data_IF_344368923872
#
_entry.id   IF_344368923872
#
_cell.length_a   1.000
_cell.length_b   1.000
_cell.length_c   1.000
_cell.angle_alpha   90.00
_cell.angle_beta   90.00
_cell.angle_gamma   90.00
#
_symmetry.space_group_name_H-M   'P 1'
#
loop_
_entity.id
_entity.type
_entity.pdbx_description
1 polymer ?
#
# COMPACT_ATOMS: atom_id res chain seq x y z
N UNK A 1 -14.70 16.66 -9.89
CA UNK A 1 -16.26 15.77 -10.00
C UNK A 1 -16.49 14.70 -11.03
N UNK A 2 -15.64 15.17 -12.41
CA UNK A 2 -15.67 14.13 -13.03
C UNK A 2 -14.73 12.93 -12.75
N UNK A 3 -13.91 12.86 -12.22
CA UNK A 3 -12.75 11.84 -11.47
C UNK A 3 -13.07 11.16 -10.63
N UNK A 4 -14.45 11.81 -9.83
CA UNK A 4 -14.51 10.90 -8.52
C UNK A 4 -15.80 9.88 -8.76
N UNK A 5 -16.87 9.96 -9.81
CA UNK A 5 -17.48 9.06 -10.38
C UNK A 5 -16.39 8.40 -11.35
N UNK A 6 -15.80 8.79 -11.68
CA UNK A 6 -14.76 7.90 -12.18
C UNK A 6 -14.05 6.46 -10.88
N UNK A 7 -13.48 7.25 -10.20
CA UNK A 7 -13.12 6.47 -9.04
C UNK A 7 -13.62 5.63 -8.22
N UNK A 8 -15.46 6.09 -7.92
CA UNK A 8 -16.17 5.53 -7.60
C UNK A 8 -16.79 4.00 -8.50
N UNK A 9 -17.05 4.35 -9.49
CA UNK A 9 -16.63 3.46 -10.76
C UNK A 9 -15.77 1.87 -10.83
N UNK A 10 -14.42 2.74 -10.66
CA UNK A 10 -13.53 1.95 -10.39
C UNK A 10 -13.48 0.94 -9.30
N UNK A 11 -14.06 1.35 -7.81
CA UNK A 11 -14.22 0.86 -6.69
C UNK A 11 -15.65 -0.74 -7.20
N UNK A 12 -16.43 0.59 -7.32
CA UNK A 12 -17.31 -0.85 -7.93
C UNK A 12 -17.02 -2.17 -8.72
N UNK A 13 -16.63 -1.51 -9.88
CA UNK A 13 -15.61 -2.58 -10.79
C UNK A 13 -14.81 -3.99 -10.13
N UNK A 14 -13.80 -3.37 -8.94
CA UNK A 14 -13.45 -3.80 -8.38
C UNK A 14 -13.71 -5.05 -7.39
N UNK A 15 -15.17 -4.42 -6.82
CA UNK A 15 -16.03 -5.25 -5.92
C UNK A 15 -16.54 -6.50 -6.91
N UNK A 16 -17.32 -6.12 -7.93
CA UNK A 16 -17.58 -7.47 -8.97
C UNK A 16 -16.83 -7.87 -9.41
N UNK A 17 -15.33 -7.60 -9.42
CA UNK A 17 -14.73 -8.38 -9.68
C UNK A 17 -13.72 -9.31 -8.51
N UNK A 18 -14.59 -9.15 -6.78
CA UNK A 18 -14.28 -10.15 -5.88
C UNK A 18 -13.30 -9.39 -4.66
N UNK A 19 -12.86 -8.05 -5.24
CA UNK A 19 -12.30 -7.35 -4.79
C UNK A 19 -12.66 -6.49 -3.34
N UNK A 20 -12.83 -7.12 -2.00
CA UNK A 20 -13.32 -6.81 -0.38
C UNK A 20 -12.74 -5.33 0.28
N UNK A 21 -11.16 -5.29 -0.22
CA UNK A 21 -10.77 -4.47 0.86
C UNK A 21 -10.38 -3.14 -0.14
N UNK A 22 -10.51 -1.77 0.63
CA UNK A 22 -10.45 -0.50 0.49
C UNK A 22 -9.64 0.16 1.11
N UNK A 23 -8.45 0.81 0.62
CA UNK A 23 -7.56 1.84 1.53
C UNK A 23 -7.89 2.76 1.09
N UNK A 24 -7.48 4.30 2.06
CA UNK A 24 -7.47 5.09 1.82
C UNK A 24 -6.98 5.97 3.06
N UNK A 25 -7.01 6.99 3.39
CA UNK A 25 -6.32 7.68 4.49
C UNK A 25 -6.82 9.47 4.59
N UNK A 26 -6.85 9.92 5.55
CA UNK A 26 -7.05 11.27 5.85
C UNK A 26 -6.50 12.36 5.36
N UNK A 27 -5.40 12.16 5.15
CA UNK A 27 -4.33 12.84 4.62
C UNK A 27 -4.62 12.84 2.92
N UNK A 28 -5.18 11.98 2.58
CA UNK A 28 -5.55 11.87 0.18
C UNK A 28 -6.20 13.16 0.34
N UNK A 29 -6.08 14.26 -0.23
CA UNK A 29 -7.11 15.27 -0.66
C UNK A 29 -7.53 15.64 0.45
N UNK A 30 -6.72 15.89 1.77
CA UNK A 30 -7.42 16.47 2.70
C UNK A 30 -8.92 15.53 3.31
N UNK A 31 -8.63 14.40 2.88
CA UNK A 31 -10.31 13.81 3.88
C UNK A 31 -10.84 13.72 2.75
N UNK A 32 -10.52 14.13 0.99
CA UNK A 32 -11.72 14.32 -0.10
C UNK A 32 -11.74 12.49 -0.34
N UNK A 33 -10.88 11.76 -0.78
CA UNK A 33 -10.61 10.29 -0.73
C UNK A 33 -11.11 9.41 0.32
N UNK A 34 -11.29 9.82 0.95
CA UNK A 34 -12.53 9.35 2.42
C UNK A 34 -13.95 9.32 2.02
N UNK A 35 -14.41 11.29 1.44
CA UNK A 35 -15.45 10.79 0.78
C UNK A 35 -16.06 10.34 -0.10
N UNK A 36 -15.07 10.06 -1.22
CA UNK A 36 -15.23 9.80 -2.18
C UNK A 36 -15.52 8.30 -2.48
N UNK A 37 -14.58 7.36 -1.45
CA UNK A 37 -14.40 6.11 -0.93
C UNK A 37 -16.20 5.96 0.13
N UNK A 38 -16.21 6.48 0.45
CA UNK A 38 -17.79 6.74 1.21
C UNK A 38 -19.18 6.66 0.52
N UNK A 39 -18.79 7.29 -0.28
CA UNK A 39 -20.14 7.24 -1.52
C UNK A 39 -20.03 5.94 -1.80
N UNK A 40 -18.78 5.17 -2.35
CA UNK A 40 -19.09 3.84 -3.26
C UNK A 40 -19.67 2.96 -2.29
N UNK A 41 -19.26 2.51 -0.98
CA UNK A 41 -19.79 2.10 0.25
C UNK A 41 -21.45 2.33 0.74
N UNK A 42 -21.54 3.61 0.77
CA UNK A 42 -23.70 3.39 0.69
C UNK A 42 -23.80 3.18 -0.79
N UNK A 43 -23.49 2.99 -1.89
CA UNK A 43 -23.93 2.52 -3.12
C UNK A 43 -24.00 1.04 -3.33
N UNK A 44 -22.84 0.48 -2.63
CA UNK A 44 -22.65 -1.23 -2.86
C UNK A 44 -23.33 -1.48 -2.04
N UNK A 45 -22.53 -1.17 -0.74
CA UNK A 45 -22.73 -1.57 0.96
C UNK A 45 -21.76 -1.69 1.98
N UNK A 46 -21.43 -1.13 2.83
CA UNK A 46 -20.78 -1.22 3.57
C UNK A 46 -20.63 -2.56 4.31
N UNK A 47 -21.23 -3.73 4.32
CA UNK A 47 -20.53 -4.74 4.92
C UNK A 47 -20.09 -5.90 4.03
N UNK A 48 -19.97 -4.91 2.73
CA UNK A 48 -19.33 -5.57 1.40
C UNK A 48 -17.63 -5.38 1.36
N UNK A 49 -17.45 -4.75 2.44
CA UNK A 49 -16.30 -4.09 2.33
C UNK A 49 -15.40 -4.04 3.49
N UNK A 50 -14.15 -4.41 4.00
CA UNK A 50 -13.19 -3.77 4.42
C UNK A 50 -12.28 -2.53 4.28
N UNK A 51 -13.08 -1.97 5.06
CA UNK A 51 -12.58 -0.29 5.31
C UNK A 51 -11.57 -0.21 5.71
N UNK A 52 -10.28 0.16 5.31
CA UNK A 52 -9.19 0.50 5.89
C UNK A 52 -8.78 2.12 5.53
N UNK A 53 -8.20 2.51 6.50
CA UNK A 53 -7.57 4.23 6.50
C UNK A 53 -6.72 4.62 7.42
N UNK A 54 -6.42 5.91 7.47
CA UNK A 54 -5.01 5.96 7.85
C UNK A 54 -5.10 7.17 8.89
N UNK A 55 -4.29 7.49 10.56
CA UNK A 55 -4.35 8.75 10.73
C UNK A 55 -3.30 9.48 10.64
N UNK A 56 -3.22 10.63 10.14
CA UNK A 56 -1.76 11.60 10.11
C UNK A 56 -1.03 11.41 11.19
N UNK A 57 0.12 11.72 10.57
CA UNK A 57 1.09 12.37 11.62
C UNK A 57 1.34 12.84 12.60
N UNK A 58 0.43 14.12 11.85
CA UNK A 58 0.00 15.18 12.26
C UNK A 58 -1.18 14.84 14.00
N UNK A 59 -1.81 13.84 13.98
CA UNK A 59 -3.01 13.58 14.42
C UNK A 59 -2.93 12.37 15.70
N UNK A 60 -1.19 11.81 15.90
CA UNK A 60 -0.80 10.68 17.09
C UNK A 60 -1.20 10.66 18.00
N UNK A 61 -0.90 12.23 18.58
CA UNK A 61 -1.53 12.73 20.86
C UNK A 61 -2.72 11.80 20.28
N UNK A 62 -3.15 11.31 22.13
CA UNK A 62 -4.31 10.62 22.42
C UNK A 62 -5.52 11.65 21.89
N UNK A 63 -5.72 12.12 22.52
CA UNK A 63 -7.35 13.07 21.96
C UNK A 63 -7.44 13.31 20.30
N UNK A 64 -6.25 13.80 20.01
CA UNK A 64 -6.30 14.07 18.35
C UNK A 64 -6.24 12.95 17.35
N UNK A 65 -6.15 11.60 18.00
CA UNK A 65 -5.72 10.44 16.81
C UNK A 65 -7.73 10.01 17.66
N UNK A 66 -8.29 10.47 18.34
CA UNK A 66 -9.74 10.05 18.67
C UNK A 66 -10.67 11.04 18.11
N UNK A 67 -10.22 12.36 17.96
CA UNK A 67 -11.04 12.93 17.21
C UNK A 67 -11.02 12.74 15.54
N UNK A 68 -9.48 12.65 14.86
CA UNK A 68 -9.30 12.19 13.64
C UNK A 68 -10.07 10.83 13.18
N UNK A 69 -9.97 9.77 14.27
CA UNK A 69 -10.91 8.56 13.85
C UNK A 69 -12.62 9.00 13.72
N UNK A 70 -13.24 9.88 14.99
CA UNK A 70 -14.32 10.34 14.43
C UNK A 70 -14.45 10.97 13.74
N UNK A 71 -13.93 11.87 12.87
CA UNK A 71 -13.82 12.52 11.41
C UNK A 71 -13.89 11.79 10.17
N UNK A 72 -12.79 10.56 9.83
CA UNK A 72 -12.48 9.58 9.49
C UNK A 72 -14.18 9.13 9.22
N UNK A 73 -14.54 8.46 10.17
CA UNK A 73 -15.87 7.68 10.18
C UNK A 73 -17.11 8.34 9.73
N UNK A 74 -16.92 9.90 10.02
CA UNK A 74 -18.06 11.04 9.34
C UNK A 74 -17.90 11.26 7.95
N UNK A 75 -16.45 11.02 7.61
CA UNK A 75 -15.98 11.34 6.13
C UNK A 75 -16.34 10.15 5.05
N UNK A 76 -16.28 8.83 6.04
CA UNK A 76 -16.61 7.87 4.97
C UNK A 76 -18.32 7.41 5.35
N UNK A 77 -18.81 7.85 6.20
CA UNK A 77 -20.31 7.56 6.34
C UNK A 77 -20.63 6.16 7.22
N UNK A 78 -19.25 6.02 7.94
CA UNK A 78 -19.34 4.74 8.90
C UNK A 78 -19.54 4.49 10.18
N UNK A 79 -20.14 3.81 11.00
CA UNK A 79 -19.87 3.83 12.55
C UNK A 79 -18.91 2.87 12.71
N UNK A 80 -17.94 2.05 12.46
CA UNK A 80 -16.45 1.59 12.45
C UNK A 80 -15.81 1.64 11.51
N UNK A 81 -14.64 1.25 11.25
CA UNK A 81 -13.58 0.95 10.55
C UNK A 81 -13.48 -0.45 11.17
N UNK A 82 -12.38 -1.04 10.05
CA UNK A 82 -12.26 -2.09 9.76
C UNK A 82 -10.64 -2.32 10.12
N UNK A 83 -9.90 -1.33 9.48
CA UNK A 83 -8.59 -1.26 9.62
C UNK A 83 -7.87 0.28 9.97
N UNK A 84 -7.75 0.31 11.44
CA UNK A 84 -7.19 1.77 11.30
C UNK A 84 -5.89 1.73 11.33
N UNK A 85 -5.20 2.95 10.84
CA UNK A 85 -3.55 2.51 10.25
C UNK A 85 -2.87 3.32 10.87
N UNK A 86 -1.88 3.77 11.48
CA UNK A 86 -0.67 4.83 11.89
C UNK A 86 -0.26 5.14 10.05
N UNK A 87 -0.52 5.74 10.04
CA UNK A 87 0.32 6.31 8.71
C UNK A 87 1.54 6.03 8.42
N UNK A 88 2.02 7.42 9.00
CA UNK A 88 3.88 7.36 9.43
C UNK A 88 4.09 6.72 11.39
N UNK A 89 5.37 6.20 11.58
CA UNK A 89 5.79 6.98 12.97
C UNK A 89 6.02 8.16 12.88
N UNK A 90 6.00 8.98 13.93
CA UNK A 90 6.56 10.13 14.04
C UNK A 90 8.10 9.93 14.05
N UNK A 91 8.84 11.04 13.32
CA UNK A 91 9.55 10.86 12.71
C UNK A 91 10.68 11.61 13.47
N UNK A 92 10.51 12.82 14.38
CA UNK A 92 10.92 13.57 15.09
C UNK A 92 10.98 12.84 16.94
N UNK A 93 10.40 11.71 17.14
CA UNK A 93 10.15 11.01 17.95
C UNK A 93 9.25 11.81 19.04
N UNK A 94 8.78 13.17 19.11
CA UNK A 94 7.90 14.27 19.89
C UNK A 94 6.67 13.45 20.42
N UNK A 95 6.19 12.73 20.05
CA UNK A 95 4.81 11.99 20.01
C UNK A 95 5.58 10.39 20.70
N UNK A 96 5.23 10.44 21.86
CA UNK A 96 5.62 8.91 22.53
C UNK A 96 4.76 7.77 21.20
N UNK A 97 5.27 6.46 21.15
CA UNK A 97 4.69 6.01 20.60
C UNK A 97 3.48 5.26 21.29
N UNK A 98 3.78 4.81 22.79
CA UNK A 98 2.98 4.64 23.96
C UNK A 98 1.17 5.46 23.92
N UNK A 99 1.58 6.35 23.43
CA UNK A 99 0.62 7.54 23.73
C UNK A 99 -0.53 7.23 22.64
N UNK A 100 -0.13 7.17 21.37
CA UNK A 100 -0.52 6.69 20.10
C UNK A 100 -1.46 5.34 19.65
N UNK A 101 -0.95 3.83 20.36
CA UNK A 101 -1.27 2.83 20.77
C UNK A 101 -2.16 2.77 21.52
N UNK A 102 -1.91 3.49 22.91
CA UNK A 102 -3.55 3.75 24.13
C UNK A 102 -4.69 4.22 23.43
N UNK A 103 -4.10 5.18 22.51
CA UNK A 103 -5.21 5.99 21.77
C UNK A 103 -6.00 5.21 20.84
N UNK A 104 -5.43 4.10 19.91
CA UNK A 104 -5.77 3.22 18.95
C UNK A 104 -6.48 1.63 20.11
N UNK A 105 -5.83 1.35 21.05
CA UNK A 105 -6.51 0.48 21.75
C UNK A 105 -8.15 0.77 22.57
N UNK A 106 -8.05 2.30 22.90
CA UNK A 106 -9.10 2.42 23.04
C UNK A 106 -10.02 3.21 22.09
N UNK A 107 -9.98 3.09 21.25
CA UNK A 107 -10.67 3.15 19.91
C UNK A 107 -11.26 1.61 19.58
N UNK A 108 -10.55 0.63 19.72
CA UNK A 108 -10.81 -0.85 19.81
C UNK A 108 -11.84 -1.08 20.82
N UNK A 109 -11.22 -1.13 22.09
CA UNK A 109 -11.57 -1.78 23.19
C UNK A 109 -13.53 -1.22 23.26
N UNK A 110 -13.83 -0.03 22.10
CA UNK A 110 -14.81 1.11 21.97
C UNK A 110 -15.70 0.05 20.91
N UNK A 111 -15.43 -0.39 19.80
CA UNK A 111 -15.61 -1.31 18.99
C UNK A 111 -15.63 0.16 18.48
N UNK A 112 -15.07 1.32 17.96
CA UNK A 112 -14.88 2.32 16.82
C UNK A 112 -13.60 1.12 15.59
N UNK A 113 -13.18 1.22 16.07
CA UNK A 113 -11.83 0.13 15.38
C UNK A 113 -12.24 -1.40 15.50
N UNK A 114 -11.94 -2.25 14.15
CA UNK A 114 -11.81 -3.61 14.51
C UNK A 114 -10.69 -4.57 14.85
N UNK A 115 -9.20 -3.41 13.83
CA UNK A 115 -8.22 -3.77 13.52
C UNK A 115 -7.44 -2.60 13.90
N UNK A 116 -6.03 -2.72 14.52
CA UNK A 116 -4.84 -1.88 14.30
C UNK A 116 -4.25 -2.59 13.33
N UNK A 117 -3.30 -1.50 12.62
CA UNK A 117 -2.47 -1.34 11.56
C UNK A 117 -1.73 -0.26 11.90
N UNK A 118 -0.70 -0.25 11.33
CA UNK A 118 0.40 0.62 11.06
C UNK A 118 0.77 0.41 9.77
N UNK A 119 1.54 1.48 9.31
CA UNK A 119 2.10 2.07 7.72
C UNK A 119 3.72 2.55 8.00
N UNK A 120 4.80 1.94 7.20
CA UNK A 120 6.22 2.66 7.19
C UNK A 120 6.75 2.13 8.25
N UNK A 121 6.20 1.38 9.12
CA UNK A 121 7.18 0.89 10.58
C UNK A 121 8.17 0.05 10.25
N UNK A 122 9.82 0.59 10.80
CA UNK A 122 10.51 -0.58 10.99
C UNK A 122 10.27 -1.41 12.15
N UNK A 123 11.30 -2.64 11.83
CA UNK A 123 11.12 -4.11 13.27
C UNK A 123 11.14 -3.48 14.68
N UNK A 124 11.81 -2.42 14.47
CA UNK A 124 11.69 -1.79 16.06
C UNK A 124 10.61 -0.70 16.62
N UNK A 125 9.97 -0.28 15.37
CA UNK A 125 8.70 0.43 15.71
C UNK A 125 7.64 -0.52 16.00
N UNK A 126 7.93 -1.89 15.27
CA UNK A 126 6.46 -2.59 15.54
C UNK A 126 6.36 -3.19 16.82
N UNK A 127 8.33 -3.63 17.27
CA UNK A 127 8.44 -3.99 18.51
C UNK A 127 8.11 -3.62 19.77
N UNK A 128 8.44 -2.40 19.51
CA UNK A 128 7.82 -0.98 21.28
C UNK A 128 6.13 -0.85 20.98
N UNK A 129 5.92 -0.72 19.51
CA UNK A 129 4.57 -0.40 19.37
C UNK A 129 3.25 -1.92 20.16
N UNK A 130 4.13 -2.93 19.30
CA UNK A 130 3.15 -3.93 20.15
C UNK A 130 3.44 -3.96 21.77
N UNK A 131 3.99 -3.58 21.98
CA UNK A 131 4.92 -3.80 23.81
C UNK A 131 4.02 -2.55 24.16
N UNK A 132 2.98 -1.84 23.78
CA UNK A 132 2.68 -0.85 24.32
C UNK A 132 0.58 -1.90 24.14
N UNK A 133 0.33 -2.23 23.44
CA UNK A 133 -0.77 -3.09 23.66
C UNK A 133 -0.93 -4.19 24.32
N UNK A 134 -2.31 -4.46 24.76
CA UNK A 134 -2.87 -5.27 25.88
C UNK A 134 -3.70 -5.99 25.58
N UNK A 135 -4.66 -5.83 24.75
CA UNK A 135 -6.05 -6.17 24.51
C UNK A 135 -6.29 -7.01 22.45
N UNK A 136 -5.35 -6.33 22.09
CA UNK A 136 -5.07 -6.89 20.32
C UNK A 136 -3.76 -6.81 20.37
N UNK A 137 -3.17 -7.20 18.99
CA UNK A 137 -2.25 -6.59 17.97
C UNK A 137 -2.05 -6.33 16.80
N UNK A 138 -0.83 -5.55 16.53
CA UNK A 138 -1.01 -5.16 14.98
C UNK A 138 -1.02 -6.67 14.24
N UNK A 139 -1.76 -6.15 13.63
CA UNK A 139 -2.42 -7.26 12.15
C UNK A 139 -1.65 -6.73 11.02
N UNK A 140 -1.69 -5.66 10.53
CA UNK A 140 -0.74 -5.12 9.38
C UNK A 140 0.26 -4.35 9.57
N UNK A 141 1.45 -4.35 8.33
CA UNK A 141 1.81 -2.86 8.40
C UNK A 141 2.03 -2.60 6.84
N UNK A 142 1.58 -1.56 6.64
CA UNK A 142 1.22 -0.99 4.95
C UNK A 142 2.79 -0.79 4.62
N UNK A 143 3.12 -1.13 3.59
CA UNK A 143 4.81 -0.33 3.43
C UNK A 143 4.79 -0.40 1.62
N UNK A 144 5.91 0.09 1.14
CA UNK A 144 6.55 0.42 -0.16
C UNK A 144 6.83 -1.10 -0.31
N UNK A 145 6.02 -2.41 -1.15
CA UNK A 145 6.88 -2.94 -1.93
C UNK A 145 5.96 -3.51 -3.11
N UNK A 146 7.41 -3.69 -4.05
CA UNK A 146 7.12 -3.97 -5.42
C UNK A 146 8.63 -4.39 -6.02
N UNK A 147 8.47 -5.24 -7.13
CA UNK A 147 9.93 -5.42 -7.73
C UNK A 147 10.60 -5.26 -8.21
N UNK A 148 10.97 -3.81 -7.82
CA UNK A 148 12.14 -2.96 -8.08
C UNK A 148 12.48 -2.36 -6.90
N UNK A 149 11.78 -2.46 -5.83
CA UNK A 149 11.89 -1.96 -4.17
C UNK A 149 11.99 -2.70 -3.29
N UNK A 150 12.53 -4.03 -2.91
CA UNK A 150 12.47 -4.75 -2.02
C UNK A 150 13.22 -4.76 -0.69
N UNK A 151 13.53 -3.73 -0.39
CA UNK A 151 14.31 -3.41 1.30
C UNK A 151 13.93 -4.10 2.45
N UNK A 152 12.48 -3.85 2.10
CA UNK A 152 12.16 -4.98 3.25
C UNK A 152 12.02 -6.36 3.62
N UNK A 153 12.57 -6.81 2.61
CA UNK A 153 12.48 -8.38 2.65
C UNK A 153 13.89 -9.40 3.35
N UNK A 154 14.79 -7.74 4.21
CA UNK A 154 15.59 -7.92 4.48
C UNK A 154 15.11 -8.70 6.41
N UNK A 155 14.86 -7.63 6.58
CA UNK A 155 14.23 -7.56 8.23
C UNK A 155 12.72 -7.65 8.09
N UNK A 156 11.88 -6.38 8.20
CA UNK A 156 10.59 -6.70 7.45
C UNK A 156 9.37 -7.34 7.61
N UNK A 157 9.96 -8.05 6.52
CA UNK A 157 8.80 -8.91 5.58
C UNK A 157 9.04 -10.52 6.64
N UNK A 158 11.01 -10.95 6.84
CA UNK A 158 10.41 -12.06 7.78
C UNK A 158 9.93 -11.56 9.35
N UNK A 159 10.02 -10.36 9.73
CA UNK A 159 9.68 -10.17 10.99
C UNK A 159 8.03 -10.48 11.37
N UNK A 160 6.74 -9.70 10.26
CA UNK A 160 6.08 -9.99 9.63
C UNK A 160 5.38 -11.06 9.43
N UNK A 161 6.53 -12.23 8.93
CA UNK A 161 5.70 -13.19 8.87
C UNK A 161 6.07 -14.38 10.16
N UNK A 162 6.83 -13.97 10.68
CA UNK A 162 7.41 -14.97 12.20
C UNK A 162 6.18 -14.33 13.06
N UNK A 163 5.49 -13.21 13.07
CA UNK A 163 4.06 -12.40 13.90
C UNK A 163 3.01 -12.90 13.22
N UNK A 164 3.04 -12.93 12.72
CA UNK A 164 1.49 -12.88 11.56
C UNK A 164 0.86 -11.75 11.31
N UNK A 165 1.85 -10.90 10.67
CA UNK A 165 1.37 -9.45 10.82
C UNK A 165 1.86 -9.67 9.04
N UNK A 166 0.23 -8.69 8.27
CA UNK A 166 0.25 -8.82 6.87
C UNK A 166 0.88 -7.62 6.68
N UNK A 167 1.60 -7.73 5.16
CA UNK A 167 2.05 -7.01 4.60
C UNK A 167 0.75 -6.23 3.52
N UNK A 168 0.74 -5.29 3.84
CA UNK A 168 0.01 -3.97 2.87
C UNK A 168 1.41 -3.55 1.82
N UNK A 169 1.22 -4.26 0.41
CA UNK A 169 2.37 -3.43 -0.07
C UNK A 169 1.65 -2.35 -1.30
N UNK A 170 1.83 -0.82 -1.05
CA UNK A 170 1.35 -0.07 -1.26
C UNK A 170 2.47 0.62 -2.53
N UNK A 171 2.53 0.83 -3.93
CA UNK A 171 2.77 1.44 -4.77
C UNK A 171 3.68 0.30 -5.77
N UNK A 172 2.24 -0.98 -5.28
CA UNK A 172 3.15 -2.54 -5.91
C UNK A 172 3.25 -2.85 -7.47
N UNK A 173 3.14 -1.89 -8.27
CA UNK A 173 3.69 -1.19 -9.41
C UNK A 173 4.62 -0.59 -9.71
N UNK A 174 5.22 0.02 -8.79
CA UNK A 174 6.92 1.25 -8.61
C UNK A 174 5.95 2.16 -9.53
N UNK A 175 4.70 3.21 -9.60
CA UNK A 175 4.20 4.15 -9.77
C UNK A 175 3.91 4.44 -11.19
N UNK A 176 3.97 2.66 -11.92
CA UNK A 176 3.81 2.70 -13.02
C UNK A 176 4.96 2.33 -13.80
N UNK A 177 6.49 2.27 -13.54
CA UNK A 177 7.84 1.84 -13.85
C UNK A 177 7.42 0.25 -14.18
N UNK A 178 6.84 -0.59 -13.52
CA UNK A 178 6.44 -2.02 -13.89
C UNK A 178 5.32 -2.57 -14.67
N UNK A 179 5.14 -1.07 -15.72
CA UNK A 179 3.91 -1.36 -16.73
C UNK A 179 4.21 -1.72 -17.93
N UNK A 180 5.40 -1.47 -18.23
CA UNK A 180 5.97 -1.84 -19.65
C UNK A 180 6.02 -0.46 -20.31
N UNK A 181 5.32 0.79 -19.72
CA UNK A 181 4.98 2.09 -20.44
C UNK A 181 6.04 2.89 -20.78
N UNK A 182 7.23 3.05 -19.66
CA UNK A 182 7.97 3.83 -19.59
C UNK A 182 9.51 3.55 -19.99
N UNK A 183 10.23 4.17 -20.97
CA UNK A 183 11.16 3.88 -21.75
C UNK A 183 12.48 4.88 -21.42
N UNK A 184 13.45 4.89 -22.06
CA UNK A 184 14.40 5.91 -22.16
C UNK A 184 14.05 6.87 -22.86
N UNK A 185 12.95 6.74 -23.79
CA UNK A 185 12.70 7.32 -24.78
C UNK A 185 11.15 8.28 -24.46
N UNK A 186 10.56 7.58 -23.23
CA UNK A 186 9.21 8.16 -22.54
C UNK A 186 9.13 8.09 -21.32
N UNK A 187 9.03 8.89 -20.54
CA UNK A 187 9.26 9.04 -18.87
C UNK A 187 8.02 9.68 -18.82
N UNK A 188 7.52 9.80 -17.18
CA UNK A 188 6.55 10.44 -16.65
C UNK A 188 7.26 12.05 -16.55
N UNK A 189 5.98 12.85 -17.04
CA UNK A 189 6.18 14.29 -17.20
C UNK A 189 5.38 15.35 -16.39
N UNK A 190 5.48 16.10 -15.49
CA UNK A 190 4.43 17.18 -15.22
C UNK A 190 3.61 16.56 -14.02
N UNK A 191 4.03 16.09 -13.17
CA UNK A 191 3.69 15.22 -12.21
C UNK A 191 4.76 14.71 -10.93
N UNK A 192 4.11 14.10 -9.78
CA UNK A 192 4.95 14.08 -8.66
C UNK A 192 5.82 12.84 -8.94
N UNK A 193 5.91 12.58 -10.09
CA UNK A 193 7.11 11.29 -10.50
C UNK A 193 8.46 12.09 -11.41
N UNK A 194 8.44 13.56 -11.44
CA UNK A 194 9.43 13.89 -12.20
C UNK A 194 10.92 14.10 -11.39
N UNK A 195 10.43 13.78 -10.08
CA UNK A 195 11.46 13.84 -8.79
C UNK A 195 11.60 12.84 -8.46
N UNK A 196 11.29 11.43 -8.88
CA UNK A 196 11.56 10.37 -8.22
C UNK A 196 12.68 9.53 -9.12
N UNK A 197 13.69 9.23 -8.10
CA UNK A 197 14.69 9.05 -8.24
C UNK A 197 14.50 7.31 -9.61
N UNK A 198 13.81 6.54 -9.34
CA UNK A 198 12.97 5.59 -10.58
C UNK A 198 13.09 5.35 -11.85
N UNK A 199 12.23 7.22 -12.37
CA UNK A 199 12.68 7.48 -13.39
C UNK A 199 13.74 8.23 -13.95
N UNK A 200 15.02 8.26 -13.51
CA UNK A 200 16.22 8.60 -14.01
C UNK A 200 17.03 8.09 -14.61
N UNK A 201 17.80 8.91 -15.52
CA UNK A 201 18.14 7.64 -16.83
C UNK A 201 19.18 6.63 -16.64
N UNK A 202 19.59 6.29 -15.13
CA UNK A 202 20.44 5.22 -15.05
C UNK A 202 19.15 4.05 -14.48
N UNK A 203 17.90 4.61 -13.72
CA UNK A 203 17.44 3.56 -13.47
C UNK A 203 16.30 3.15 -14.62
N UNK A 204 15.70 4.03 -15.27
CA UNK A 204 15.42 3.72 -16.14
C UNK A 204 15.71 2.28 -17.30
N UNK A 205 16.91 2.56 -17.72
CA UNK A 205 17.71 1.50 -18.34
C UNK A 205 17.97 -0.15 -17.59
N UNK A 206 17.95 0.30 -16.10
CA UNK A 206 17.73 -1.01 -15.82
C UNK A 206 16.34 -1.77 -15.52
N UNK A 207 15.51 -0.69 -15.70
CA UNK A 207 13.65 -0.98 -15.99
C UNK A 207 13.26 -1.64 -16.62
N UNK A 208 13.98 -1.04 -17.82
CA UNK A 208 13.83 -1.67 -19.59
C UNK A 208 14.48 -3.22 -19.38
N UNK A 209 15.27 -3.85 -18.65
CA UNK A 209 15.68 -4.88 -18.71
C UNK A 209 14.90 -5.70 -17.89
N UNK A 210 14.28 -5.55 -17.11
CA UNK A 210 13.37 -5.60 -16.10
C UNK A 210 11.88 -6.14 -17.01
N UNK A 211 11.16 -5.30 -17.21
CA UNK A 211 10.25 -5.12 -17.96
C UNK A 211 10.54 -6.26 -19.29
N UNK A 212 11.06 -6.43 -19.87
CA UNK A 212 11.58 -7.38 -20.79
C UNK A 212 11.59 -8.78 -20.15
N UNK A 213 12.15 -9.01 -18.99
CA UNK A 213 11.68 -10.26 -18.67
C UNK A 213 10.02 -10.58 -17.95
N UNK A 214 9.41 -9.87 -17.50
CA UNK A 214 8.10 -9.24 -17.41
C UNK A 214 7.05 -9.59 -18.22
N UNK A 215 7.53 -9.09 -19.56
CA UNK A 215 7.14 -8.86 -20.82
C UNK A 215 7.55 -10.53 -21.27
N UNK A 216 8.42 -11.02 -21.18
CA UNK A 216 8.62 -12.51 -21.70
C UNK A 216 7.22 -13.07 -21.36
N UNK A 217 7.67 -13.80 -19.80
CA UNK A 217 6.43 -14.19 -18.87
C UNK A 217 5.12 -13.87 -19.13
N UNK A 218 4.53 -12.52 -19.38
CA UNK A 218 3.50 -12.31 -19.71
C UNK A 218 2.60 -12.56 -21.07
N UNK A 219 3.71 -12.68 -21.93
CA UNK A 219 3.52 -13.31 -23.05
C UNK A 219 3.18 -15.01 -22.96
N UNK A 220 3.90 -15.58 -22.20
CA UNK A 220 3.70 -16.99 -21.94
C UNK A 220 2.12 -17.19 -21.20
N UNK A 221 1.70 -16.32 -20.20
CA UNK A 221 0.71 -15.83 -19.57
C UNK A 221 -0.55 -15.46 -20.28
N UNK A 222 -0.31 -15.03 -21.26
CA UNK A 222 -1.16 -13.88 -22.34
C UNK A 222 -2.02 -13.03 -21.44
N UNK A 223 -0.76 -12.12 -20.37
CA UNK A 223 -1.55 -11.59 -19.81
C UNK A 223 -0.59 -10.18 -20.00
N UNK A 224 -0.71 -8.95 -18.64
CA UNK A 224 0.15 -7.70 -18.92
C UNK A 224 1.12 -7.64 -18.41
N UNK A 225 2.47 -6.92 -18.22
CA UNK A 225 3.39 -6.75 -17.49
C UNK A 225 3.12 -6.51 -16.05
N UNK A 226 2.37 -5.37 -16.33
CA UNK A 226 1.35 -4.54 -14.66
C UNK A 226 0.99 -6.54 -13.99
N UNK A 227 -0.03 -7.36 -14.79
CA UNK A 227 -0.33 -8.63 -14.04
C UNK A 227 0.81 -9.39 -13.85
N UNK A 228 1.89 -9.72 -14.33
CA UNK A 228 2.76 -10.05 -14.10
C UNK A 228 3.53 -9.75 -12.62
N UNK A 229 3.62 -8.68 -12.84
CA UNK A 229 4.34 -7.97 -11.57
C UNK A 229 3.62 -7.57 -9.93
N UNK A 230 2.40 -7.65 -10.31
CA UNK A 230 1.03 -7.77 -9.51
C UNK A 230 1.40 -9.37 -8.75
N UNK A 231 1.25 -10.43 -9.85
CA UNK A 231 0.67 -11.90 -9.31
C UNK A 231 2.51 -12.11 -8.87
N UNK A 232 3.78 -11.81 -9.00
CA UNK A 232 4.92 -11.80 -8.43
C UNK A 232 4.91 -11.50 -6.55
N UNK A 233 3.90 -10.04 -6.28
CA UNK A 233 3.41 -10.31 -4.84
C UNK A 233 2.72 -10.51 -4.33
N UNK A 234 1.56 -11.11 -5.42
CA UNK A 234 0.67 -12.56 -5.00
C UNK A 234 1.27 -13.88 -4.75
N UNK A 235 2.64 -14.16 -4.84
CA UNK A 235 3.51 -15.05 -4.86
C UNK A 235 3.65 -15.71 -3.19
N UNK A 236 3.25 -14.48 -2.87
CA UNK A 236 3.80 -14.69 -1.48
C UNK A 236 2.40 -14.38 -0.50
N UNK A 237 2.28 -15.29 0.35
CA UNK A 237 0.63 -15.30 0.96
C UNK A 237 0.38 -14.18 2.13
N UNK A 238 1.72 -13.92 2.45
CA UNK A 238 1.58 -12.76 4.16
C UNK A 238 1.47 -11.79 3.30
N UNK A 239 1.56 -11.30 1.76
CA UNK A 239 1.58 -9.95 1.06
C UNK A 239 0.16 -9.41 0.46
N UNK A 240 -0.25 -8.84 0.49
CA UNK A 240 -1.48 -7.75 -0.31
C UNK A 240 -1.32 -6.84 -0.78
N UNK A 241 -1.36 -6.22 -2.22
CA UNK A 241 -1.12 -5.83 -3.33
C UNK A 241 -2.32 -4.96 -2.82
N UNK A 242 -2.16 -3.68 -2.70
CA UNK A 242 -3.46 -2.11 -3.28
C UNK A 242 -2.73 -1.39 -4.27
N UNK A 243 -3.17 -1.73 -5.29
CA UNK A 243 -2.61 -1.56 -6.76
C UNK A 243 -3.85 0.02 -6.77
N UNK A 244 -3.77 1.28 -7.22
CA UNK A 244 -5.02 2.03 -7.45
C UNK A 244 -5.27 2.05 -8.66
N UNK A 245 -6.68 2.58 -8.69
CA UNK A 245 -7.18 2.83 -9.98
C UNK A 245 -8.20 3.43 -10.24
N UNK A 246 -7.72 4.53 -11.01
CA UNK A 246 -8.32 5.98 -11.49
C UNK A 246 -9.30 5.58 -12.24
N UNK A 247 -9.81 4.70 -13.07
CA UNK A 247 -11.33 3.77 -14.12
C UNK A 247 -11.55 2.50 -13.93
N UNK A 248 -12.34 2.12 -14.50
CA UNK A 248 -12.86 0.18 -14.21
C UNK A 248 -11.80 -0.83 -15.40
N UNK A 249 -11.30 0.14 -16.10
CA UNK A 249 -10.21 -0.49 -17.25
C UNK A 249 -8.85 -1.08 -16.30
N UNK A 250 -8.51 0.27 -15.55
CA UNK A 250 -7.32 -0.27 -14.81
C UNK A 250 -7.68 -1.49 -13.64
N UNK A 251 -9.18 -1.11 -13.05
CA UNK A 251 -9.51 -1.94 -11.83
C UNK A 251 -9.83 -3.48 -12.23
N UNK A 252 -9.86 -3.72 -13.64
CA UNK A 252 -9.66 -5.12 -14.52
C UNK A 252 -8.59 -5.64 -14.55
N UNK A 253 -7.71 -4.49 -14.66
CA UNK A 253 -6.06 -4.86 -15.40
C UNK A 253 -5.69 -5.14 -14.39
N UNK A 254 -5.51 -4.52 -12.81
CA UNK A 254 -5.18 -5.08 -11.69
C UNK A 254 -5.63 -6.24 -11.15
N UNK A 255 -6.98 -6.52 -11.23
CA UNK A 255 -7.52 -7.89 -10.66
C UNK A 255 -7.25 -9.43 -11.63
N UNK A 256 -7.28 -8.62 -12.67
CA UNK A 256 -6.45 -10.17 -13.58
C UNK A 256 -5.74 -10.48 -13.49
N UNK A 257 -4.45 -9.77 -12.28
CA UNK A 257 -3.41 -10.36 -11.93
C UNK A 257 -3.73 -11.91 -11.20
N UNK A 258 -4.96 -12.09 -10.41
CA UNK A 258 -5.33 -13.07 -9.36
C UNK A 258 -5.36 -14.35 -10.39
N UNK A 259 -5.34 -14.26 -11.53
CA UNK A 259 -5.85 -15.55 -12.68
C UNK A 259 -4.42 -16.63 -13.46
N UNK A 260 -3.11 -15.22 -12.85
CA UNK A 260 -1.81 -15.78 -13.47
C UNK A 260 -0.76 -15.89 -12.10
N UNK A 261 -1.39 -17.10 -11.82
CA UNK A 261 0.13 -17.53 -10.91
C UNK A 261 1.22 -17.85 -11.60
N UNK A 262 2.38 -17.46 -10.96
CA UNK A 262 3.65 -17.82 -11.63
C UNK A 262 4.42 -18.99 -10.98
N UNK A 263 5.18 -19.84 -11.94
CA UNK A 263 5.29 -21.07 -11.15
C UNK A 263 6.59 -20.81 -10.59
N UNK A 264 7.10 -21.83 -9.60
CA UNK A 264 8.47 -21.18 -8.95
C UNK A 264 9.67 -21.27 -10.01
N UNK A 265 9.78 -21.76 -11.10
CA UNK A 265 10.78 -21.19 -12.48
C UNK A 265 10.53 -20.09 -12.77
N UNK A 266 9.64 -19.18 -13.23
CA UNK A 266 9.25 -17.99 -13.19
C UNK A 266 9.43 -17.44 -12.04
N UNK A 267 9.53 -17.34 -11.15
CA UNK A 267 9.79 -17.01 -10.16
C UNK A 267 11.36 -16.77 -9.80
N UNK A 268 12.23 -17.70 -9.71
CA UNK A 268 13.70 -18.07 -9.97
C UNK A 268 14.20 -17.07 -10.96
N UNK A 269 13.50 -17.42 -12.64
CA UNK A 269 13.51 -16.00 -13.56
C UNK A 269 13.79 -14.63 -13.37
N UNK A 270 12.80 -13.93 -12.72
CA UNK A 270 12.91 -12.89 -11.82
C UNK A 270 13.77 -12.80 -10.85
N UNK A 271 14.01 -13.49 -9.76
CA UNK A 271 14.89 -13.36 -9.01
C UNK A 271 16.73 -12.84 -9.68
N UNK A 272 16.47 -14.11 -10.31
CA UNK A 272 17.49 -13.99 -11.35
C UNK A 272 17.83 -12.70 -11.92
N UNK A 273 16.97 -12.08 -12.87
CA UNK A 273 16.56 -10.49 -13.35
C UNK A 273 17.11 -9.55 -12.66
N UNK A 274 16.26 -9.72 -11.15
CA UNK A 274 16.96 -8.38 -10.37
C UNK A 274 18.20 -8.52 -9.88
N UNK A 275 18.51 -9.75 -9.56
CA UNK A 275 20.28 -9.73 -9.00
C UNK A 275 21.49 -8.87 -9.94
N UNK A 276 20.79 -9.26 -11.57
CA UNK A 276 21.60 -8.34 -12.30
C UNK A 276 21.55 -6.61 -12.65
N UNK A 277 20.84 -5.78 -11.89
CA UNK A 277 20.13 -4.68 -11.96
C UNK A 277 20.62 -4.14 -10.58
N UNK A 278 20.93 -3.13 -10.72
CA UNK A 278 21.15 -1.85 -9.98
C UNK A 278 20.11 -0.44 -9.64
N UNK A 279 19.46 -1.16 -8.93
CA UNK A 279 18.44 0.38 -9.07
C UNK A 279 18.44 1.36 -7.78
N UNK A 280 18.94 2.25 -8.03
CA UNK A 280 18.86 3.59 -7.03
C UNK A 280 18.14 4.30 -6.68
N UNK A 281 17.07 3.72 -5.17
CA UNK A 281 15.83 3.98 -4.27
C UNK A 281 16.19 4.64 -3.22
N UNK A 282 15.45 5.65 -2.77
CA UNK A 282 15.85 5.40 -1.51
C UNK A 282 14.62 4.74 -0.65
N UNK A 283 15.63 4.37 0.55
CA UNK A 283 14.53 3.07 1.50
C UNK A 283 13.21 3.90 1.84
N UNK A 284 11.91 3.35 2.24
CA UNK A 284 11.17 3.72 3.09
C UNK A 284 10.68 3.42 4.37
N UNK A 285 11.37 2.85 4.60
CA UNK A 285 11.27 1.63 6.26
C UNK A 285 12.83 2.44 6.66
N UNK A 286 12.50 3.13 7.42
CA UNK A 286 14.16 3.95 7.30
C UNK A 286 14.74 3.87 8.78
N UNK A 287 16.51 3.10 8.58
CA UNK A 287 17.61 3.48 9.72
C UNK A 287 17.69 4.52 9.72
N UNK A 288 16.50 5.75 8.31
CA UNK A 288 17.16 6.91 7.70
C UNK A 288 16.19 8.12 7.95
N UNK A 289 16.06 8.99 8.84
CA UNK A 289 15.32 10.24 9.29
C UNK A 289 14.74 10.33 7.55
N UNK A 290 13.30 10.77 7.76
CA UNK A 290 12.99 11.44 6.62
C UNK A 290 13.06 12.88 5.82
N UNK A 291 13.81 13.32 7.08
CA UNK A 291 14.68 14.72 6.05
C UNK A 291 15.06 14.56 4.61
N UNK A 292 14.96 13.12 3.91
CA UNK A 292 15.53 13.14 3.09
C UNK A 292 15.02 12.84 1.96
N UNK A 293 12.99 12.39 2.37
CA UNK A 293 12.22 12.28 1.54
C UNK A 293 11.18 13.07 1.15
N UNK A 294 11.61 14.62 1.06
CA UNK A 294 10.99 15.79 0.51
C UNK A 294 11.54 16.10 0.20
#
# INVERSE_FOLDING_TARGET
KGDDEQIVRAITRSHELGVNLVDTAEAYGNGHSEQVVGRALRDIGREEFVVATKVHGANLRYDELQRAAAASMKRLGVNEIDLYQVHWPDPWEQIPLKETMKALEKLYAEGKIRAIGVSNFAVRDLEEARSHLSRTDIVSNQVRYNFLQREIEEEVLPYCRKNNITILAYSPLAQGALTGKYNRGHVPKGDIRDENKLFAPKNIEQIEKINAVLASIARRHRCSVSQVALSWLLANQMVVPIPGAKNEAQAEENVGSTKHLLTNPELTELDTAYELVDIDYLPTVPDVPIELVT
#
